data_IF_118676667188
#
_entry.id   IF_118676667188
#
_cell.length_a   1.000
_cell.length_b   1.000
_cell.length_c   1.000
_cell.angle_alpha   90.00
_cell.angle_beta   90.00
_cell.angle_gamma   90.00
#
_symmetry.space_group_name_H-M   'P 1'
#
loop_
_entity.id
_entity.type
_entity.pdbx_description
1 polymer ?
#
# COMPACT_ATOMS: atom_id res chain seq x y z
N UNK A 1 3.94 -13.99 9.01
CA UNK A 1 3.05 -12.50 9.23
C UNK A 1 2.67 -12.35 10.51
N UNK A 2 2.95 -11.23 11.51
CA UNK A 2 3.21 -11.19 12.80
C UNK A 2 1.65 -11.03 12.96
N UNK A 3 1.48 -11.58 14.43
CA UNK A 3 -0.18 -11.71 14.92
C UNK A 3 -1.04 -10.22 15.09
N UNK A 4 -0.05 -9.46 15.14
CA UNK A 4 -1.11 -7.89 15.42
C UNK A 4 -0.93 -7.34 14.43
N UNK A 5 -0.52 -7.88 13.19
CA UNK A 5 -1.02 -6.99 12.09
C UNK A 5 -2.40 -7.56 11.73
N UNK A 6 -2.59 -8.90 12.36
CA UNK A 6 -4.07 -9.09 11.59
C UNK A 6 -4.71 -8.98 12.61
N UNK A 7 -4.58 -8.93 13.90
CA UNK A 7 -5.31 -8.25 14.61
C UNK A 7 -5.99 -6.62 14.52
N UNK A 8 -4.99 -5.86 13.94
CA UNK A 8 -5.48 -4.80 13.13
C UNK A 8 -6.34 -4.66 12.39
N UNK A 9 -5.73 -5.69 11.21
CA UNK A 9 -6.60 -5.39 9.95
C UNK A 9 -8.08 -6.08 10.43
N UNK A 10 -8.71 -7.12 11.64
CA UNK A 10 -9.69 -7.67 12.11
C UNK A 10 -10.38 -6.44 13.28
N UNK A 11 -9.67 -5.46 13.35
CA UNK A 11 -10.57 -4.67 14.23
C UNK A 11 -11.42 -4.23 13.99
N UNK A 12 -13.06 -4.45 14.81
CA UNK A 12 -14.70 -4.25 14.29
C UNK A 12 -14.63 -2.61 13.81
N UNK A 13 -13.58 -1.55 14.53
CA UNK A 13 -13.50 -0.70 13.86
C UNK A 13 -13.12 0.09 12.51
N UNK A 14 -14.34 0.38 11.85
CA UNK A 14 -13.57 0.50 10.36
C UNK A 14 -12.70 1.54 9.99
N UNK A 15 -12.74 2.47 10.90
CA UNK A 15 -11.70 3.63 11.30
C UNK A 15 -10.59 3.16 11.14
N UNK A 16 -10.83 2.39 12.24
CA UNK A 16 -9.28 1.99 12.86
C UNK A 16 -8.59 0.92 11.78
N UNK A 17 -9.32 0.37 11.13
CA UNK A 17 -8.45 -0.36 9.58
C UNK A 17 -8.62 0.21 8.68
N UNK A 18 -9.07 1.55 8.23
CA UNK A 18 -9.10 2.26 7.36
C UNK A 18 -7.51 2.92 7.72
N UNK A 19 -7.60 3.23 8.77
CA UNK A 19 -6.11 4.20 9.26
C UNK A 19 -4.94 3.43 9.15
N UNK A 20 -5.31 2.20 9.76
CA UNK A 20 -4.20 1.07 9.51
C UNK A 20 -3.09 0.87 8.40
N UNK A 21 -4.49 0.20 7.42
CA UNK A 21 -4.43 0.18 5.48
C UNK A 21 -3.71 1.24 4.83
N UNK A 22 -4.33 2.67 5.20
CA UNK A 22 -3.24 3.84 4.73
C UNK A 22 -2.14 3.35 5.04
N UNK A 23 -2.00 4.09 6.63
CA UNK A 23 -0.66 3.65 7.02
C UNK A 23 0.30 3.03 6.53
N UNK A 24 0.34 1.78 6.16
CA UNK A 24 1.07 0.41 5.91
C UNK A 24 1.59 0.87 4.20
N UNK A 25 0.32 1.32 3.74
CA UNK A 25 0.52 2.30 2.04
C UNK A 25 1.59 2.96 2.26
N UNK A 26 1.40 4.14 3.51
CA UNK A 26 2.06 5.40 2.99
C UNK A 26 3.67 4.67 3.16
N UNK A 27 4.07 3.63 4.52
CA UNK A 27 5.11 3.35 4.73
C UNK A 27 5.93 2.38 3.06
N UNK A 28 5.02 1.67 2.65
CA UNK A 28 5.08 1.25 1.74
C UNK A 28 5.78 2.04 -0.07
N UNK A 29 4.73 2.93 0.43
CA UNK A 29 5.68 4.18 -1.09
C UNK A 29 6.71 4.86 -0.26
N UNK A 30 6.81 5.51 0.79
CA UNK A 30 7.65 5.82 1.16
C UNK A 30 8.99 4.97 1.24
N UNK A 31 9.20 3.78 1.17
CA UNK A 31 10.40 2.76 1.05
C UNK A 31 10.30 2.23 -0.53
N UNK A 32 9.51 2.29 -1.48
CA UNK A 32 9.68 2.35 -2.23
C UNK A 32 10.07 3.66 -3.24
N UNK A 33 9.66 4.92 -2.71
CA UNK A 33 10.43 5.79 -3.72
C UNK A 33 12.28 6.51 -2.95
N UNK A 34 12.29 5.51 -1.73
CA UNK A 34 13.64 6.07 -1.49
C UNK A 34 14.75 5.05 -1.82
N UNK A 35 13.90 3.65 -2.38
CA UNK A 35 14.75 2.35 -2.84
C UNK A 35 14.90 2.85 -4.89
N UNK A 36 13.61 3.52 -5.23
CA UNK A 36 14.01 4.22 -6.84
C UNK A 36 14.65 4.84 -6.95
N UNK A 37 14.46 6.04 -6.26
CA UNK A 37 14.86 7.11 -6.41
C UNK A 37 16.63 7.62 -5.63
N UNK A 38 17.00 6.54 -5.19
CA UNK A 38 18.51 6.30 -4.76
C UNK A 38 18.46 7.61 -3.89
N UNK A 39 17.62 8.27 -2.71
CA UNK A 39 17.94 9.47 -1.53
C UNK A 39 18.54 8.29 -0.47
N UNK A 40 19.02 8.92 0.04
CA UNK A 40 20.25 8.32 1.07
C UNK A 40 19.06 8.66 2.47
N UNK A 41 19.35 6.92 3.36
CA UNK A 41 18.87 6.50 4.28
C UNK A 41 18.71 7.17 5.57
N UNK A 42 17.13 7.91 5.81
CA UNK A 42 17.06 8.74 7.51
C UNK A 42 15.95 7.79 7.92
N UNK A 43 16.22 6.92 8.96
CA UNK A 43 15.30 6.32 9.85
C UNK A 43 14.16 7.12 10.33
N UNK A 44 14.76 7.92 10.69
CA UNK A 44 14.05 8.92 11.04
C UNK A 44 13.25 9.60 10.73
N UNK A 45 13.54 10.20 9.20
CA UNK A 45 12.26 10.55 8.49
C UNK A 45 11.24 9.51 8.32
N UNK A 46 11.16 8.57 7.61
CA UNK A 46 10.34 7.87 7.60
C UNK A 46 9.12 7.42 9.09
N UNK A 47 9.90 7.64 10.10
CA UNK A 47 8.97 7.34 11.49
C UNK A 47 8.33 8.94 12.00
N UNK A 48 8.83 10.27 11.06
CA UNK A 48 7.97 11.15 11.31
C UNK A 48 6.93 11.25 10.18
N UNK A 49 7.07 10.69 8.81
CA UNK A 49 6.46 10.21 8.02
C UNK A 49 5.25 9.76 8.39
N UNK A 50 5.28 8.87 9.16
CA UNK A 50 4.28 7.60 9.74
C UNK A 50 3.43 8.28 10.85
N UNK A 51 3.81 9.32 11.83
CA UNK A 51 3.45 10.20 12.59
C UNK A 51 2.65 10.91 12.02
N UNK A 52 3.37 11.58 11.09
CA UNK A 52 2.42 13.27 10.49
C UNK A 52 1.09 12.47 9.59
N UNK A 53 1.18 11.28 9.17
CA UNK A 53 -0.33 10.74 8.68
C UNK A 53 -1.09 10.14 9.49
N UNK A 54 -0.81 9.79 10.77
CA UNK A 54 -1.68 9.52 11.63
C UNK A 54 -2.34 10.48 12.39
N UNK A 55 -1.16 12.18 12.17
CA UNK A 55 -1.81 13.60 12.71
C UNK A 55 -2.92 13.85 11.93
N UNK A 56 -2.85 13.77 10.80
CA UNK A 56 -3.29 14.07 9.43
C UNK A 56 -4.90 13.40 9.40
N UNK A 57 -4.80 12.33 9.21
CA UNK A 57 -6.15 11.41 9.43
C UNK A 57 -6.97 11.29 10.67
N UNK A 58 -6.06 11.97 12.06
CA UNK A 58 -7.12 12.39 12.67
C UNK A 58 -7.85 13.19 12.84
N UNK A 59 -7.25 14.25 12.18
CA UNK A 59 -7.85 15.41 11.53
C UNK A 59 -8.80 15.36 10.60
N UNK A 60 -8.92 15.02 9.30
CA UNK A 60 -9.09 14.67 8.10
C UNK A 60 -10.27 13.88 7.73
N UNK A 61 -10.45 12.69 9.35
CA UNK A 61 -11.93 12.31 8.23
C UNK A 61 -12.77 12.42 7.95
N UNK A 62 -13.15 13.56 8.30
CA UNK A 62 -14.20 14.48 7.51
C UNK A 62 -14.16 14.98 6.66
N UNK A 63 -13.05 15.06 5.41
CA UNK A 63 -12.20 15.98 4.65
C UNK A 63 -12.08 14.97 3.31
N UNK A 64 -11.62 13.45 3.53
CA UNK A 64 -11.37 12.83 2.03
C UNK A 64 -12.30 11.99 2.07
N UNK A 65 -13.17 12.23 1.57
CA UNK A 65 -14.07 11.54 0.57
C UNK A 65 -14.13 12.30 -0.97
N UNK A 66 -13.76 13.25 -1.06
CA UNK A 66 -13.33 13.62 -2.54
C UNK A 66 -12.73 12.40 -3.10
N UNK A 67 -13.52 11.60 -3.74
CA UNK A 67 -12.85 10.62 -4.76
C UNK A 67 -12.63 11.34 -6.42
N UNK A 68 -11.35 11.77 -6.34
CA UNK A 68 -10.70 12.14 -7.35
C UNK A 68 -10.95 10.49 -8.32
N UNK A 69 -12.38 10.94 -9.10
CA UNK A 69 -12.22 9.97 -10.29
C UNK A 69 -11.33 9.89 -11.77
N UNK A 70 -9.97 9.76 -11.12
CA UNK A 70 -8.87 9.57 -12.22
C UNK A 70 -8.76 8.10 -12.53
N UNK A 71 -9.68 8.59 -13.66
CA UNK A 71 -9.92 6.67 -14.57
C UNK A 71 -8.53 6.53 -15.18
N UNK A 72 -7.96 5.58 -14.14
CA UNK A 72 -6.67 4.63 -14.13
C UNK A 72 -6.48 3.74 -15.62
N UNK A 73 -6.12 4.18 -16.64
CA UNK A 73 -6.08 3.16 -17.79
C UNK A 73 -5.05 2.23 -17.42
N UNK A 74 -4.87 0.86 -17.65
CA UNK A 74 -3.98 -0.04 -18.08
C UNK A 74 -3.29 0.30 -18.92
N UNK A 75 -1.92 0.82 -19.14
CA UNK A 75 -0.96 0.84 -20.15
C UNK A 75 0.09 -0.23 -20.21
N UNK A 76 0.33 -0.51 -21.20
CA UNK A 76 1.37 -1.96 -21.62
C UNK A 76 3.01 -0.65 -21.50
N UNK A 77 3.78 -1.52 -20.76
CA UNK A 77 5.34 -1.44 -20.42
C UNK A 77 6.09 -0.53 -21.82
N UNK A 78 6.75 0.04 -21.92
CA UNK A 78 7.82 0.30 -22.98
C UNK A 78 8.78 -0.94 -23.48
N UNK A 79 8.67 -1.01 -24.99
CA UNK A 79 9.30 -2.34 -25.52
C UNK A 79 10.50 -1.92 -24.78
N UNK A 80 11.09 -3.24 -24.62
CA UNK A 80 12.20 -4.13 -23.93
C UNK A 80 11.86 -3.91 -22.36
N UNK A 81 10.96 -3.39 -21.96
CA UNK A 81 10.34 -3.62 -20.22
C UNK A 81 9.43 -4.67 -20.39
N UNK A 82 9.33 -5.17 -19.19
CA UNK A 82 7.89 -6.28 -18.67
C UNK A 82 7.36 -5.58 -17.24
N UNK A 83 6.41 -5.58 -17.21
CA UNK A 83 5.42 -5.24 -16.15
C UNK A 83 5.35 -6.61 -15.75
N UNK A 84 5.46 -6.83 -14.20
CA UNK A 84 5.11 -7.85 -13.42
C UNK A 84 3.73 -7.35 -12.14
N UNK A 85 2.29 -7.59 -12.12
CA UNK A 85 1.58 -6.93 -11.36
C UNK A 85 1.59 -8.54 -10.75
N UNK A 86 1.22 -8.14 -9.30
CA UNK A 86 1.52 -9.60 -8.33
C UNK A 86 0.42 -8.86 -7.43
N UNK A 87 -0.31 -10.06 -7.05
CA UNK A 87 -1.76 -10.16 -6.30
C UNK A 87 -1.71 -11.30 -5.25
N UNK A 88 -1.92 -11.20 -4.00
CA UNK A 88 -2.12 -12.24 -2.70
C UNK A 88 -3.17 -12.06 -2.26
N UNK A 89 -3.98 -13.41 -2.40
CA UNK A 89 -5.15 -14.11 -1.37
C UNK A 89 -4.69 -14.74 0.16
N UNK A 90 -5.59 -14.06 1.42
CA UNK A 90 -5.33 -14.81 2.25
C UNK A 90 -6.57 -15.39 2.85
N UNK A 91 -6.57 -16.60 3.21
CA UNK A 91 -8.17 -17.42 3.75
C UNK A 91 -7.65 -17.82 5.28
N UNK A 92 -9.05 -16.18 5.57
CA UNK A 92 -8.48 -16.24 7.64
C UNK A 92 -9.05 -17.51 8.22
N UNK A 93 -9.78 -18.21 7.46
CA UNK A 93 -9.91 -19.80 7.89
C UNK A 93 -9.17 -20.61 8.52
N UNK A 94 -8.39 -20.73 7.36
CA UNK A 94 -7.12 -21.93 7.23
C UNK A 94 -6.02 -21.42 6.79
N UNK A 95 -5.31 -20.71 7.65
CA UNK A 95 -3.53 -19.94 7.47
C UNK A 95 -3.11 -19.93 5.79
N UNK A 96 -3.74 -20.55 5.16
CA UNK A 96 -4.07 -20.62 3.36
C UNK A 96 -3.57 -19.28 2.82
N UNK A 97 -2.73 -19.08 2.19
CA UNK A 97 -2.34 -17.82 1.63
C UNK A 97 -1.54 -18.53 -0.14
N UNK A 98 -2.30 -17.68 -0.98
CA UNK A 98 -1.99 -17.91 -1.96
C UNK A 98 -1.33 -16.33 -2.51
N UNK A 99 -0.44 -16.62 -3.32
CA UNK A 99 0.10 -15.72 -4.72
C UNK A 99 0.19 -15.95 -5.95
N UNK A 100 0.17 -14.73 -6.58
CA UNK A 100 0.19 -14.86 -7.92
C UNK A 100 0.49 -13.77 -8.99
N UNK A 101 0.91 -13.67 -10.50
CA UNK A 101 1.01 -12.27 -10.70
C UNK A 101 1.41 -12.72 -12.33
N UNK A 102 1.24 -11.54 -13.17
CA UNK A 102 0.55 -11.91 -14.61
C UNK A 102 1.95 -10.76 -14.80
N UNK A 103 2.76 -11.28 -15.67
CA UNK A 103 3.88 -10.75 -16.54
C UNK A 103 3.39 -10.45 -18.02
N UNK A 104 3.28 -9.13 -18.34
CA UNK A 104 3.50 -8.45 -19.43
C UNK A 104 4.46 -7.98 -19.97
N UNK A 105 4.75 -8.04 -21.41
CA UNK A 105 4.95 -7.09 -22.58
C UNK A 105 4.68 -5.95 -22.80
N UNK A 106 4.98 -5.39 -24.35
CA UNK A 106 4.72 -4.19 -24.45
C UNK A 106 3.65 -4.65 -25.78
N UNK A 107 3.61 -5.83 -25.49
CA UNK A 107 2.46 -6.69 -26.60
C UNK A 107 1.03 -6.85 -25.80
N UNK A 108 1.53 -6.91 -24.42
CA UNK A 108 0.15 -7.10 -23.34
C UNK A 108 0.02 -7.97 -22.56
#
# INVERSE_FOLDING_TARGET
MKEWIFMSMLSRRQKGRITFGLALATIWYAENDFIFNSQNWNVQSIAFTSLDVDQTMRLNINCLLVRHESMVTWKFPPGGLVKFNVDGLVRNSRTLAGYGGVLRNDEG
#
